data_IF_769313379874
#
_entry.id   IF_769313379874
#
_cell.length_a   1.000
_cell.length_b   1.000
_cell.length_c   1.000
_cell.angle_alpha   90.00
_cell.angle_beta   90.00
_cell.angle_gamma   90.00
#
_symmetry.space_group_name_H-M   'P 1'
#
loop_
_entity.id
_entity.type
_entity.pdbx_description
1 polymer ?
#
# COMPACT_ATOMS: atom_id res chain seq x y z
N UNK A 1 -12.07 -15.53 10.87
CA UNK A 1 -10.84 -14.25 11.26
C UNK A 1 -10.61 -13.70 10.22
N UNK A 2 -10.49 -12.39 11.10
CA UNK A 2 -9.48 -11.05 10.15
C UNK A 2 -8.13 -11.36 10.48
N UNK A 3 -7.76 -11.93 9.71
CA UNK A 3 -5.95 -12.20 9.51
C UNK A 3 -5.90 -10.42 9.21
N UNK A 4 -5.60 -9.61 10.58
CA UNK A 4 -4.21 -8.64 10.90
C UNK A 4 -2.97 -8.94 10.12
N UNK A 5 -2.73 -8.35 9.23
CA UNK A 5 -1.48 -7.91 8.80
C UNK A 5 -0.70 -6.82 9.51
N UNK A 6 0.43 -7.17 10.07
CA UNK A 6 1.59 -5.65 9.99
C UNK A 6 2.62 -5.32 9.46
N UNK A 7 2.35 -4.43 8.59
CA UNK A 7 3.55 -4.40 8.17
C UNK A 7 4.72 -3.51 8.35
N UNK A 8 5.84 -4.07 8.15
CA UNK A 8 7.14 -3.61 8.33
C UNK A 8 7.89 -2.38 7.43
N UNK A 9 8.00 -2.63 6.20
CA UNK A 9 8.45 -1.99 5.20
C UNK A 9 7.49 -1.94 3.92
N UNK A 10 7.91 -0.96 2.91
CA UNK A 10 7.76 -0.77 1.72
C UNK A 10 8.49 -0.33 1.20
N UNK A 11 9.15 -0.71 0.23
CA UNK A 11 9.78 -0.59 -1.53
C UNK A 11 11.36 -0.44 -0.58
N UNK A 12 11.17 -1.36 0.63
CA UNK A 12 12.85 -1.48 1.61
C UNK A 12 12.79 -0.58 2.67
N UNK A 13 12.10 0.89 3.11
CA UNK A 13 12.01 1.29 3.62
C UNK A 13 11.11 1.34 5.02
N UNK A 14 11.82 1.19 5.80
CA UNK A 14 10.69 0.79 7.14
C UNK A 14 9.51 1.46 7.69
N UNK A 15 8.40 1.36 8.01
CA UNK A 15 7.40 2.07 8.28
C UNK A 15 7.37 2.22 9.74
N UNK A 16 6.97 3.41 10.30
CA UNK A 16 6.81 3.99 11.51
C UNK A 16 5.58 4.74 11.96
N UNK A 17 4.95 5.06 10.99
CA UNK A 17 4.18 6.06 10.64
C UNK A 17 3.06 5.55 10.09
N UNK A 18 1.80 6.22 9.33
CA UNK A 18 0.90 6.29 8.19
C UNK A 18 1.44 7.15 7.46
N UNK A 19 1.81 8.61 7.60
CA UNK A 19 2.88 8.73 6.83
C UNK A 19 3.82 8.26 5.85
N UNK A 20 4.98 7.32 6.87
CA UNK A 20 5.51 6.82 6.70
C UNK A 20 5.35 5.61 4.85
N UNK A 21 4.62 5.25 5.34
CA UNK A 21 3.70 4.51 4.41
C UNK A 21 3.23 5.18 3.12
N UNK A 22 2.52 6.09 3.31
CA UNK A 22 1.81 7.06 2.13
C UNK A 22 3.25 7.54 0.86
N UNK A 23 4.39 7.70 1.81
CA UNK A 23 5.32 7.90 1.29
C UNK A 23 6.19 6.92 0.59
N UNK A 24 6.53 6.20 1.48
CA UNK A 24 7.00 5.02 0.62
C UNK A 24 6.34 4.29 -0.66
N UNK A 25 4.99 4.10 -0.81
CA UNK A 25 4.28 3.53 -1.40
C UNK A 25 4.06 4.19 -2.67
N UNK A 26 4.15 5.92 -2.70
CA UNK A 26 4.10 6.38 -3.82
C UNK A 26 5.69 6.71 -5.07
N UNK A 27 6.81 5.79 -4.27
CA UNK A 27 7.79 5.57 -5.05
C UNK A 27 8.14 3.62 -5.22
N UNK A 28 7.57 3.35 -6.69
CA UNK A 28 7.53 1.73 -6.56
C UNK A 28 9.42 1.72 -7.16
N UNK A 29 9.33 0.88 -6.73
CA UNK A 29 10.87 0.12 -7.31
C UNK A 29 10.53 -1.22 -8.17
N UNK A 30 11.12 -0.69 -9.54
CA UNK A 30 11.21 -1.44 -10.55
C UNK A 30 9.74 -1.73 -10.72
N UNK A 31 8.75 -0.88 -11.34
CA UNK A 31 7.42 -0.70 -11.47
C UNK A 31 6.39 -1.38 -10.55
N UNK A 32 7.22 -1.95 -9.22
CA UNK A 32 6.17 -2.44 -7.90
C UNK A 32 6.08 -1.96 -7.06
N UNK A 33 4.92 -1.89 -5.83
CA UNK A 33 4.84 -1.61 -4.78
C UNK A 33 5.04 -2.83 -4.20
N UNK A 34 5.98 -2.92 -2.81
CA UNK A 34 6.71 -4.06 -2.48
C UNK A 34 5.95 -3.76 -1.02
N UNK A 35 5.42 -4.86 -0.54
CA UNK A 35 4.55 -4.36 1.41
C UNK A 35 5.52 -5.70 1.44
N UNK A 36 6.49 -5.34 2.88
CA UNK A 36 6.73 -6.49 3.74
C UNK A 36 6.11 -6.54 4.92
N UNK A 37 5.54 -7.90 5.18
CA UNK A 37 4.79 -7.82 6.56
C UNK A 37 5.37 -9.13 7.46
N UNK A 38 4.96 -8.89 8.73
CA UNK A 38 4.98 -9.54 9.80
C UNK A 38 5.31 -11.18 9.76
N UNK A 39 3.97 -11.15 9.51
CA UNK A 39 3.04 -12.71 9.08
C UNK A 39 2.84 -12.94 8.40
N UNK A 40 2.85 -14.47 7.70
CA UNK A 40 2.83 -14.58 5.66
C UNK A 40 2.05 -13.99 5.29
N UNK A 41 2.23 -13.58 4.27
CA UNK A 41 2.77 -14.33 3.16
C UNK A 41 4.34 -13.35 3.28
N UNK A 42 4.53 -12.30 4.12
CA UNK A 42 5.84 -11.71 4.49
C UNK A 42 6.28 -10.92 3.53
N UNK A 43 5.95 -10.81 2.01
CA UNK A 43 5.70 -10.14 0.99
C UNK A 43 4.53 -9.75 -0.01
N UNK A 44 4.25 -8.60 0.04
CA UNK A 44 3.71 -8.14 -1.14
C UNK A 44 3.57 -7.18 -2.29
N UNK A 45 3.31 -8.22 -3.22
CA UNK A 45 3.88 -7.28 -4.44
C UNK A 45 3.09 -6.73 -5.63
N UNK A 46 2.85 -5.50 -5.57
CA UNK A 46 1.39 -5.12 -6.12
C UNK A 46 2.36 -3.89 -7.68
N UNK A 47 2.00 -4.49 -8.46
CA UNK A 47 1.94 -3.51 -9.94
C UNK A 47 1.73 -2.14 -9.67
N UNK A 48 2.61 -1.53 -9.70
CA UNK A 48 2.17 0.22 -9.79
C UNK A 48 1.22 0.73 -10.71
N UNK A 49 1.16 0.73 -11.93
CA UNK A 49 0.87 0.75 -13.01
C UNK A 49 -0.81 0.37 -13.06
N UNK A 50 -0.93 -1.21 -12.52
CA UNK A 50 -2.06 -1.71 -12.43
C UNK A 50 -3.03 -0.76 -11.59
N UNK A 51 -2.43 -0.44 -10.40
CA UNK A 51 -2.63 0.01 -8.71
C UNK A 51 -3.69 1.81 -9.34
N UNK A 52 -2.61 2.18 -10.11
CA UNK A 52 -2.52 3.84 -10.73
C UNK A 52 -4.39 3.67 -11.29
N UNK A 53 -4.26 2.71 -12.15
CA UNK A 53 -5.62 2.56 -13.45
C UNK A 53 -6.59 1.66 -12.56
N UNK A 54 -6.56 0.85 -11.84
CA UNK A 54 -7.79 0.46 -11.03
C UNK A 54 -8.29 1.30 -9.73
N UNK A 55 -7.62 2.22 -9.51
CA UNK A 55 -7.68 3.08 -8.22
C UNK A 55 -9.02 3.68 -8.11
N UNK A 56 -9.50 4.48 -9.46
CA UNK A 56 -10.70 5.10 -9.47
C UNK A 56 -11.29 4.23 -9.38
N UNK A 57 -11.86 3.42 -9.93
CA UNK A 57 -12.82 2.62 -10.00
C UNK A 57 -12.93 1.43 -8.77
N UNK A 58 -12.16 1.10 -7.59
CA UNK A 58 -12.35 1.11 -6.29
C UNK A 58 -12.31 2.11 -5.32
N UNK A 59 -12.24 2.91 -5.49
CA UNK A 59 -12.79 3.82 -4.71
C UNK A 59 -14.38 4.59 -5.39
N UNK A 60 -14.35 4.70 -6.59
CA UNK A 60 -16.19 4.59 -6.45
C UNK A 60 -17.33 3.12 -6.17
N UNK A 61 -16.84 2.51 -6.33
CA UNK A 61 -17.17 0.76 -5.79
C UNK A 61 -17.22 0.90 -4.33
N UNK A 62 -16.33 1.13 -3.79
CA UNK A 62 -16.38 1.42 -2.27
C UNK A 62 -16.66 2.14 -1.37
N UNK A 63 -17.04 3.41 -2.09
CA UNK A 63 -17.55 5.01 -1.66
C UNK A 63 -16.36 5.23 -0.47
N UNK A 64 -15.24 5.48 -1.14
CA UNK A 64 -14.20 6.24 -0.79
C UNK A 64 -14.10 7.54 -1.27
N UNK A 65 -14.47 8.43 -0.71
CA UNK A 65 -14.48 9.63 -0.92
C UNK A 65 -13.00 10.32 -1.15
N UNK A 66 -11.95 10.05 -0.31
CA UNK A 66 -10.53 10.47 -0.66
C UNK A 66 -9.44 9.29 -0.26
N UNK A 67 -8.49 8.90 -1.19
CA UNK A 67 -7.29 8.01 -1.03
C UNK A 67 -6.31 8.10 0.48
N UNK A 68 -6.55 9.27 0.64
CA UNK A 68 -6.10 10.26 2.01
C UNK A 68 -6.37 10.82 2.85
N UNK A 69 -6.53 10.55 3.80
CA UNK A 69 -7.10 11.90 4.43
C UNK A 69 -6.17 13.04 4.63
N UNK A 70 -7.10 14.12 4.46
CA UNK A 70 -6.35 15.18 4.51
C UNK A 70 -5.80 15.57 6.24
N UNK A 71 -4.69 16.06 6.52
CA UNK A 71 -4.44 16.49 7.88
C UNK A 71 -4.37 17.73 8.19
#
# INVERSE_FOLDING_TARGET
DLAYLTVKKVNGKEIKSLDDLAEAAKQPVNGFIKIETEEDPKQIELDAAQVAAEAPALQENYGISSLQRLQ
#
